data_IF_130652126968
#
_entry.id   IF_130652126968
#
_cell.length_a   1.000
_cell.length_b   1.000
_cell.length_c   1.000
_cell.angle_alpha   90.00
_cell.angle_beta   90.00
_cell.angle_gamma   90.00
#
_symmetry.space_group_name_H-M   'P 1'
#
loop_
_entity.id
_entity.type
_entity.pdbx_description
1 polymer ?
#
# COMPACT_ATOMS: atom_id res chain seq x y z
N UNK A 1 2.19 11.24 -33.39
CA UNK A 1 3.32 10.03 -33.19
C UNK A 1 3.56 10.92 -31.65
N UNK A 2 3.13 10.28 -30.69
CA UNK A 2 3.81 9.21 -30.23
C UNK A 2 3.21 8.97 -28.61
N UNK A 3 1.91 8.46 -29.03
CA UNK A 3 0.95 7.74 -27.49
C UNK A 3 2.19 7.05 -26.67
N UNK A 4 2.50 7.12 -25.85
CA UNK A 4 3.62 6.72 -24.62
C UNK A 4 2.67 5.91 -23.75
N UNK A 5 2.34 4.84 -23.91
CA UNK A 5 1.98 3.83 -23.26
C UNK A 5 2.35 4.04 -21.30
N UNK A 6 1.25 4.23 -20.79
CA UNK A 6 2.02 4.21 -19.68
C UNK A 6 1.61 2.42 -18.82
N UNK A 7 2.95 2.14 -18.59
CA UNK A 7 2.91 0.91 -17.65
C UNK A 7 2.41 0.67 -16.28
N UNK A 8 1.68 0.23 -15.62
CA UNK A 8 1.23 -0.18 -14.70
C UNK A 8 2.46 -0.61 -13.62
N UNK A 9 3.51 0.26 -13.33
CA UNK A 9 4.46 -0.63 -11.84
C UNK A 9 3.80 -1.23 -10.85
N UNK A 10 4.02 -2.30 -10.61
CA UNK A 10 3.12 -2.83 -9.69
C UNK A 10 4.41 -3.33 -8.51
N UNK A 11 4.37 -2.81 -7.45
CA UNK A 11 5.71 -3.06 -6.84
C UNK A 11 5.56 -4.57 -6.13
N UNK A 12 6.16 -5.33 -6.35
CA UNK A 12 6.61 -6.16 -5.75
C UNK A 12 7.15 -6.40 -4.42
N UNK A 13 6.40 -6.40 -3.29
CA UNK A 13 6.15 -6.49 -1.94
C UNK A 13 5.79 -8.22 -1.59
N UNK A 14 7.07 -9.08 -2.24
CA UNK A 14 6.95 -10.19 -1.45
C UNK A 14 7.45 -10.62 -0.07
N UNK A 15 6.47 -10.60 0.67
CA UNK A 15 6.78 -10.76 2.17
C UNK A 15 7.28 -12.25 2.11
N UNK A 16 8.28 -12.85 2.24
CA UNK A 16 8.79 -14.07 2.11
C UNK A 16 8.52 -14.44 3.82
N UNK A 17 7.65 -15.16 3.91
CA UNK A 17 7.22 -15.83 5.36
C UNK A 17 8.56 -16.46 5.77
N UNK A 18 9.16 -15.24 6.47
CA UNK A 18 9.50 -16.22 7.76
C UNK A 18 8.87 -16.23 8.78
N UNK A 19 9.15 -17.33 9.71
CA UNK A 19 7.87 -17.60 10.66
C UNK A 19 8.42 -16.82 11.53
N UNK A 20 7.83 -16.16 11.92
CA UNK A 20 7.95 -14.95 13.49
C UNK A 20 7.32 -13.48 13.14
N UNK A 21 7.04 -13.49 11.98
CA UNK A 21 6.13 -11.75 11.76
C UNK A 21 4.49 -11.82 12.44
N UNK A 22 5.01 -11.41 14.23
CA UNK A 22 3.70 -11.31 14.71
C UNK A 22 3.31 -9.72 14.37
N UNK A 23 2.17 -9.52 14.04
CA UNK A 23 1.57 -8.01 13.65
C UNK A 23 2.27 -7.25 15.24
N UNK A 24 1.97 -6.10 14.89
CA UNK A 24 2.74 -5.06 15.54
C UNK A 24 1.56 -3.78 16.15
N UNK A 25 1.44 -3.47 17.57
CA UNK A 25 0.67 -2.95 17.80
C UNK A 25 1.67 -1.33 18.49
N UNK A 26 1.14 -0.29 18.16
CA UNK A 26 1.50 1.22 18.81
C UNK A 26 0.70 2.20 18.52
N UNK A 27 0.62 3.18 19.59
CA UNK A 27 -0.36 4.09 19.62
C UNK A 27 0.07 5.15 18.23
N UNK A 28 -0.41 5.10 17.51
CA UNK A 28 -0.27 6.13 16.24
C UNK A 28 -1.49 7.55 16.44
N UNK A 29 -0.86 8.52 16.71
CA UNK A 29 -2.10 9.77 16.82
C UNK A 29 -1.73 10.43 15.16
N UNK A 30 -3.14 10.55 14.78
CA UNK A 30 -3.05 11.19 13.35
C UNK A 30 -3.77 13.22 13.37
N UNK A 31 -2.58 13.57 13.87
CA UNK A 31 -2.40 14.83 13.97
C UNK A 31 -1.26 15.05 13.27
N UNK A 32 -0.41 14.68 11.94
CA UNK A 32 0.07 15.52 11.45
C UNK A 32 1.88 15.67 11.34
N UNK A 33 1.86 14.94 12.85
CA UNK A 33 3.59 15.10 13.09
C UNK A 33 3.48 13.18 13.07
N UNK A 34 4.93 13.03 13.08
CA UNK A 34 5.46 11.62 13.08
C UNK A 34 6.14 11.16 14.10
N UNK A 35 6.34 11.77 15.22
CA UNK A 35 7.06 11.42 16.36
C UNK A 35 6.36 10.20 16.98
N UNK A 36 5.03 9.70 16.95
CA UNK A 36 4.85 8.50 17.20
C UNK A 36 5.23 6.94 16.62
N UNK A 37 5.79 7.61 15.46
CA UNK A 37 6.42 6.38 13.92
C UNK A 37 7.99 6.12 14.53
N UNK A 38 8.27 6.00 15.74
CA UNK A 38 9.30 4.91 16.15
C UNK A 38 10.33 4.00 15.64
N UNK A 39 11.40 4.32 15.16
CA UNK A 39 12.36 3.22 14.47
C UNK A 39 12.09 2.22 15.15
N UNK A 40 11.54 1.98 16.57
CA UNK A 40 11.42 0.34 16.82
C UNK A 40 10.36 -0.52 16.24
N UNK A 41 9.20 0.13 15.09
CA UNK A 41 8.58 -0.50 14.38
C UNK A 41 9.26 -0.98 13.67
N UNK A 42 9.13 -2.15 13.05
CA UNK A 42 9.32 -2.95 11.75
C UNK A 42 9.27 -1.78 10.19
N UNK A 43 10.18 -1.68 9.49
CA UNK A 43 9.86 -1.03 8.58
C UNK A 43 11.00 -1.98 7.46
N UNK A 44 9.74 -1.99 6.37
CA UNK A 44 10.28 -1.98 5.14
C UNK A 44 10.57 -1.12 4.44
N UNK A 45 11.75 -1.24 3.98
CA UNK A 45 13.03 -0.54 2.87
C UNK A 45 12.72 -0.96 1.86
N UNK A 46 12.44 -0.26 0.53
CA UNK A 46 12.60 -0.37 -0.21
C UNK A 46 14.16 -0.67 -0.69
N UNK A 47 14.44 -1.79 -1.46
CA UNK A 47 16.06 -1.84 -1.93
C UNK A 47 16.06 -0.54 -3.35
N UNK A 48 17.38 0.36 -3.79
CA UNK A 48 17.49 0.64 -4.30
C UNK A 48 17.41 -0.18 -5.83
N UNK A 49 16.45 1.01 -7.00
CA UNK A 49 16.50 0.60 -8.34
C UNK A 49 17.02 1.69 -9.28
N UNK A 50 17.14 0.80 -10.75
CA UNK A 50 17.24 2.31 -11.43
C UNK A 50 16.32 2.53 -12.08
N UNK A 51 15.31 2.28 -11.98
CA UNK A 51 13.71 2.89 -12.84
C UNK A 51 13.19 3.92 -12.12
N UNK A 52 12.58 4.92 -13.74
CA UNK A 52 12.27 6.33 -13.52
C UNK A 52 10.88 6.07 -12.95
N UNK A 53 10.44 7.31 -11.75
CA UNK A 53 9.15 7.34 -11.13
C UNK A 53 9.51 7.74 -10.70
N UNK A 54 8.32 7.71 -8.94
CA UNK A 54 8.30 8.31 -7.70
C UNK A 54 8.62 6.46 -7.27
N UNK A 55 9.44 6.75 -6.36
CA UNK A 55 10.24 5.85 -5.02
C UNK A 55 9.65 5.63 -3.60
N UNK A 56 9.39 4.32 -3.51
CA UNK A 56 8.86 4.40 -2.32
C UNK A 56 9.98 3.95 -1.10
N UNK A 57 10.49 4.89 -0.79
CA UNK A 57 11.57 4.84 0.50
C UNK A 57 11.52 4.02 1.12
N UNK A 58 10.44 4.07 2.26
CA UNK A 58 10.03 3.32 3.43
C UNK A 58 8.56 2.45 3.37
N UNK A 59 7.90 2.33 4.32
CA UNK A 59 6.67 1.44 4.71
C UNK A 59 6.98 1.25 6.35
N UNK A 60 6.58 1.72 7.39
CA UNK A 60 5.65 1.05 8.24
C UNK A 60 4.51 1.17 8.65
N UNK A 61 3.94 0.01 9.38
CA UNK A 61 2.54 -0.78 9.39
C UNK A 61 2.40 -0.56 10.65
N UNK A 62 1.28 -0.26 11.50
CA UNK A 62 0.74 -1.00 12.58
C UNK A 62 -0.87 -0.89 12.97
N UNK A 63 -1.26 -1.63 13.99
CA UNK A 63 -2.60 -1.10 13.83
C UNK A 63 -3.17 -1.42 15.65
N UNK A 64 -4.41 -0.91 15.64
CA UNK A 64 -5.24 -1.08 17.03
C UNK A 64 -6.05 -2.26 16.86
N UNK A 65 -7.66 -2.13 17.84
CA UNK A 65 -8.36 -2.86 17.80
C UNK A 65 -9.36 -2.21 16.70
N UNK A 66 -9.44 -1.15 16.05
CA UNK A 66 -10.09 -0.62 15.17
C UNK A 66 -9.75 -0.02 13.83
N UNK A 67 -8.12 -0.02 13.91
CA UNK A 67 -7.41 0.45 13.00
C UNK A 67 -6.18 0.12 12.46
N UNK A 68 -6.13 0.09 11.19
CA UNK A 68 -4.12 -0.01 10.62
C UNK A 68 -4.27 1.35 10.20
N UNK A 69 -2.90 1.51 10.52
CA UNK A 69 -2.16 2.22 10.23
C UNK A 69 -1.20 2.29 9.70
N UNK A 70 -0.94 3.01 8.24
CA UNK A 70 0.23 2.89 7.64
C UNK A 70 0.82 4.25 7.47
N UNK A 71 2.10 4.36 6.97
CA UNK A 71 2.78 5.54 6.79
C UNK A 71 3.88 4.77 5.77
N UNK A 72 3.55 5.68 4.38
CA UNK A 72 4.88 5.50 4.10
C UNK A 72 5.73 6.82 3.29
N UNK A 73 7.03 6.35 2.79
CA UNK A 73 8.02 7.02 2.62
C UNK A 73 7.83 7.70 1.34
N UNK A 74 8.15 8.51 0.39
CA UNK A 74 8.71 8.64 -0.99
C UNK A 74 9.43 9.49 -1.30
N UNK A 75 10.29 9.32 -2.94
CA UNK A 75 11.33 10.71 -2.81
C UNK A 75 10.94 11.52 -3.39
N UNK A 76 9.59 11.78 -3.44
CA UNK A 76 8.97 12.76 -4.33
C UNK A 76 7.48 13.22 -3.63
N UNK A 77 7.30 14.20 -2.75
CA UNK A 77 6.09 14.96 -3.15
C UNK A 77 5.52 14.40 -3.92
N UNK A 78 3.92 13.74 -3.17
CA UNK A 78 2.82 14.04 -4.43
C UNK A 78 1.41 14.52 -3.76
N UNK A 79 0.51 14.54 -4.76
CA UNK A 79 -1.11 14.79 -4.48
C UNK A 79 -1.77 13.87 -4.43
N UNK A 80 -2.19 13.82 -3.57
CA UNK A 80 -3.44 12.90 -3.44
C UNK A 80 -5.08 13.01 -3.11
N UNK A 81 -5.36 14.78 -3.78
CA UNK A 81 -6.40 15.34 -3.59
C UNK A 81 -6.92 16.10 -5.54
N UNK A 82 -5.50 15.58 -6.00
CA UNK A 82 -6.25 15.73 -7.35
C UNK A 82 -4.99 14.62 -8.22
N UNK A 83 -5.55 14.75 -9.57
CA UNK A 83 -5.00 14.38 -10.85
C UNK A 83 -4.10 14.93 -11.45
N UNK A 84 -3.56 16.25 -11.38
CA UNK A 84 -3.04 16.78 -11.98
C UNK A 84 -1.61 16.75 -12.03
N UNK A 85 -0.83 15.97 -11.10
CA UNK A 85 0.24 15.39 -10.54
C UNK A 85 0.03 13.77 -11.15
N UNK A 86 0.96 13.28 -11.87
CA UNK A 86 0.26 11.87 -11.92
C UNK A 86 1.02 10.97 -10.67
N UNK A 87 0.08 10.37 -10.51
CA UNK A 87 1.13 9.30 -9.16
C UNK A 87 0.47 8.10 -9.23
N UNK A 88 0.94 6.99 -8.87
CA UNK A 88 0.27 5.74 -8.92
C UNK A 88 0.40 4.58 -7.29
N UNK A 89 0.00 5.45 -6.44
CA UNK A 89 -0.52 4.93 -4.98
C UNK A 89 -1.53 4.05 -5.15
N UNK A 90 -1.06 2.99 -4.50
CA UNK A 90 -2.14 1.55 -4.58
C UNK A 90 -1.36 0.81 -3.28
N UNK A 91 -2.85 0.88 -2.43
CA UNK A 91 -2.40 0.24 -1.36
C UNK A 91 -3.65 -1.33 -1.39
N UNK A 92 -3.10 -2.19 -1.76
CA UNK A 92 -3.95 -3.87 -1.62
C UNK A 92 -3.97 -4.59 -0.56
N UNK A 93 -4.46 -4.90 0.52
CA UNK A 93 -5.09 -6.03 1.40
C UNK A 93 -5.52 -7.31 0.91
N UNK A 94 -5.02 -7.71 1.51
CA UNK A 94 -5.20 -9.70 1.72
C UNK A 94 -5.37 -9.70 3.04
N UNK A 95 -6.93 -9.61 2.91
CA UNK A 95 -7.03 -9.87 4.86
C UNK A 95 -8.02 -11.12 5.10
N UNK A 96 -7.72 -12.16 4.20
CA UNK A 96 -7.75 -13.74 4.79
C UNK A 96 -6.99 -14.46 4.60
N UNK A 97 -5.66 -14.00 3.99
CA UNK A 97 -4.57 -14.72 3.60
C UNK A 97 -4.52 -15.92 2.74
N UNK A 98 -5.47 -15.73 1.29
CA UNK A 98 -5.50 -16.21 1.12
C UNK A 98 -5.82 -16.02 -0.40
N UNK A 99 -4.74 -16.68 -1.27
CA UNK A 99 -4.32 -15.62 -2.27
C UNK A 99 -4.93 -16.52 -3.62
N UNK A 100 -6.10 -17.37 -2.97
CA UNK A 100 -6.90 -17.55 -4.66
C UNK A 100 -8.41 -17.00 -4.33
N UNK A 101 -8.83 -15.79 -3.38
CA UNK A 101 -9.83 -14.89 -3.58
C UNK A 101 -9.56 -13.70 -3.41
N UNK A 102 -10.16 -12.69 -3.75
CA UNK A 102 -9.82 -10.96 -4.28
C UNK A 102 -8.97 -10.95 -5.30
N UNK A 103 -9.20 -9.54 -5.79
CA UNK A 103 -8.61 -9.16 -6.81
C UNK A 103 -6.59 -9.97 -7.09
N UNK A 104 -6.71 -9.79 -8.20
CA UNK A 104 -5.02 -10.68 -8.17
C UNK A 104 -4.12 -9.64 -8.84
N UNK A 105 -3.82 -8.79 -7.74
CA UNK A 105 -2.96 -7.44 -8.21
C UNK A 105 -1.43 -8.30 -8.39
N UNK A 106 -1.42 -9.40 -8.00
CA UNK A 106 0.29 -10.15 -8.21
C UNK A 106 -0.20 -11.54 -8.39
N UNK A 107 0.81 -12.12 -8.60
CA UNK A 107 0.99 -13.90 -8.82
C UNK A 107 1.12 -13.98 -7.07
N UNK A 108 0.10 -14.74 -6.28
CA UNK A 108 0.15 -15.57 -5.51
C UNK A 108 -0.41 -14.76 -4.44
N UNK A 109 -0.87 -13.69 -4.76
CA UNK A 109 -2.00 -12.61 -3.99
C UNK A 109 -3.33 -11.99 -4.49
N UNK A 110 -4.09 -12.36 -3.19
CA UNK A 110 -5.52 -11.98 -3.70
C UNK A 110 -5.92 -10.91 -2.57
N UNK A 111 -6.25 -9.71 -3.17
CA UNK A 111 -6.83 -8.66 -2.62
C UNK A 111 -8.08 -8.05 -2.09
N UNK A 112 -9.09 -8.25 -1.08
CA UNK A 112 -9.99 -8.06 -1.12
C UNK A 112 -10.30 -6.48 -0.65
N UNK A 113 -9.46 -5.99 -0.22
CA UNK A 113 -9.38 -4.34 0.10
C UNK A 113 -8.59 -3.75 -1.20
N UNK A 114 -8.65 -2.82 -1.68
CA UNK A 114 -7.76 -2.28 -2.20
C UNK A 114 -8.15 -0.10 -2.86
N UNK A 115 -7.26 0.40 -2.62
CA UNK A 115 -7.63 1.80 -2.68
C UNK A 115 -6.14 2.04 -3.60
N UNK A 116 -7.21 3.23 -5.02
CA UNK A 116 -6.43 3.34 -6.03
C UNK A 116 -6.75 5.30 -5.59
N UNK A 117 -5.61 5.86 -5.04
CA UNK A 117 -6.08 7.04 -4.37
C UNK A 117 -5.97 7.88 -5.78
N UNK A 118 -5.23 7.72 -7.10
CA UNK A 118 -4.73 8.45 -8.19
C UNK A 118 -6.56 8.42 -8.82
N UNK A 119 -7.15 7.45 -8.16
CA UNK A 119 -8.65 7.30 -9.11
C UNK A 119 -9.82 7.48 -7.89
N UNK A 120 -9.83 8.19 -6.61
CA UNK A 120 -10.48 8.35 -5.71
C UNK A 120 -11.41 6.92 -5.80
N UNK A 121 -10.77 5.37 -5.90
CA UNK A 121 -11.52 4.60 -5.78
C UNK A 121 -11.08 3.82 -4.67
N UNK A 122 -11.66 3.18 -4.38
CA UNK A 122 -11.88 2.11 -3.03
C UNK A 122 -12.62 0.87 -3.42
N UNK A 123 -12.39 -0.23 -3.46
CA UNK A 123 -13.48 -1.49 -3.55
C UNK A 123 -13.25 -2.38 -2.29
N UNK A 124 -14.24 -2.87 -2.32
CA UNK A 124 -14.30 -3.86 -1.07
C UNK A 124 -14.91 -5.13 -1.73
N UNK A 125 -13.46 -6.94 -1.84
CA UNK A 125 -14.50 -7.76 -2.75
C UNK A 125 -13.83 -8.97 -1.77
N UNK A 126 -14.96 -9.05 -0.98
CA UNK A 126 -15.22 -10.76 -0.31
C UNK A 126 -16.45 -11.01 -1.33
N UNK A 127 -16.28 -12.49 -1.49
CA UNK A 127 -17.54 -12.73 -1.83
C UNK A 127 -18.55 -13.54 -0.65
N UNK A 128 -19.97 -12.70 -1.13
CA UNK A 128 -20.23 -12.02 -1.90
C UNK A 128 -19.84 -10.43 -1.84
N UNK A 129 -18.92 -9.87 -2.89
CA UNK A 129 -18.73 -8.43 -3.43
C UNK A 129 -19.48 -7.54 -3.03
N UNK A 130 -19.11 -6.63 -2.03
CA UNK A 130 -19.96 -5.30 -2.03
C UNK A 130 -19.12 -3.89 -2.57
N UNK A 131 -19.33 -2.88 -3.33
CA UNK A 131 -19.23 -2.05 -3.86
C UNK A 131 -20.03 -0.84 -2.92
N UNK A 132 -18.46 -0.45 -2.49
CA UNK A 132 -19.25 1.20 -1.15
C UNK A 132 -19.40 2.31 -2.57
N UNK A 133 -20.25 2.96 -3.16
CA UNK A 133 -20.04 4.15 -4.16
C UNK A 133 -20.13 5.37 -3.08
#
# INVERSE_FOLDING_TARGET
MLFRSFRPILVLCAVAHAAGSSGQAATILIDGRFDDWSPALNTYTEPAESIAGIDLLSMQVTNDQDFLYVKVVLDTPIDLEDQLVPHRLLLYIDADDNAATGFPAQTGFGSELGIRFNQFLAYYDVVPSSQVS
#
